data_IF_547092071613
#
_entry.id   IF_547092071613
#
_cell.length_a   1.000
_cell.length_b   1.000
_cell.length_c   1.000
_cell.angle_alpha   90.00
_cell.angle_beta   90.00
_cell.angle_gamma   90.00
#
_symmetry.space_group_name_H-M   'P 1'
#
loop_
_entity.id
_entity.type
_entity.pdbx_description
1 polymer ?
#
# COMPACT_ATOMS: atom_id res chain seq x y z
N UNK A 1 -0.70 -19.54 23.58
CA UNK A 1 -1.33 -19.52 22.15
C UNK A 1 0.31 -19.27 21.35
N UNK A 2 1.26 -18.52 21.72
CA UNK A 2 2.44 -18.69 21.00
C UNK A 2 3.04 -19.87 21.31
N UNK A 3 3.01 -20.06 22.51
CA UNK A 3 3.48 -22.00 22.41
C UNK A 3 3.34 -23.35 21.44
N UNK A 4 1.79 -22.82 21.05
CA UNK A 4 1.22 -23.58 20.39
C UNK A 4 1.29 -23.67 18.67
N UNK A 5 1.50 -21.93 18.69
CA UNK A 5 1.74 -21.26 16.83
C UNK A 5 3.89 -22.01 16.93
N UNK A 6 4.43 -21.72 17.77
CA UNK A 6 5.73 -21.96 17.95
C UNK A 6 5.54 -23.71 17.39
N UNK A 7 5.12 -24.39 18.25
CA UNK A 7 5.20 -25.57 18.75
C UNK A 7 4.58 -26.11 17.08
N UNK A 8 3.42 -26.06 16.31
CA UNK A 8 2.93 -26.23 15.30
C UNK A 8 3.88 -25.45 14.06
N UNK A 9 4.78 -24.78 14.13
CA UNK A 9 5.69 -24.34 12.68
C UNK A 9 6.83 -25.31 13.00
N UNK A 10 7.44 -25.76 14.28
CA UNK A 10 8.87 -26.49 14.50
C UNK A 10 8.28 -28.13 14.73
N UNK A 11 7.08 -28.32 15.10
CA UNK A 11 6.94 -29.46 14.80
C UNK A 11 7.38 -30.20 13.58
N UNK A 12 6.77 -28.99 12.63
CA UNK A 12 6.76 -29.40 10.76
C UNK A 12 8.57 -29.21 10.40
N UNK A 13 9.34 -28.55 11.10
CA UNK A 13 10.54 -27.75 10.72
C UNK A 13 11.61 -28.91 11.12
N UNK A 14 12.90 -28.43 10.47
CA UNK A 14 13.80 -29.49 10.23
C UNK A 14 14.96 -28.67 10.89
N UNK A 15 15.06 -27.03 10.48
CA UNK A 15 16.16 -26.31 11.15
C UNK A 15 15.47 -25.63 12.29
N UNK A 16 16.39 -25.33 13.68
CA UNK A 16 16.12 -24.51 14.85
C UNK A 16 15.70 -23.28 14.41
N UNK A 17 14.36 -23.31 14.92
CA UNK A 17 13.73 -22.38 15.46
C UNK A 17 14.69 -20.88 16.35
N UNK A 18 15.11 -19.51 15.62
CA UNK A 18 15.65 -18.54 16.35
C UNK A 18 14.82 -17.39 16.39
N UNK A 19 13.33 -17.40 16.29
CA UNK A 19 12.67 -16.28 16.31
C UNK A 19 11.63 -16.52 17.93
N UNK A 20 11.00 -15.97 18.10
CA UNK A 20 9.40 -16.09 18.70
C UNK A 20 8.85 -14.83 18.96
N UNK A 21 7.29 -15.11 18.89
CA UNK A 21 6.61 -14.10 19.08
C UNK A 21 6.55 -13.12 20.60
N UNK A 22 6.37 -11.69 20.08
CA UNK A 22 6.54 -11.39 20.97
C UNK A 22 5.43 -9.98 20.94
N UNK A 23 4.67 -9.42 22.44
CA UNK A 23 3.59 -8.84 22.39
C UNK A 23 4.11 -7.59 22.58
N UNK A 24 5.58 -7.31 22.62
CA UNK A 24 6.51 -5.84 23.36
C UNK A 24 7.33 -5.46 22.33
N UNK A 25 6.94 -5.29 21.08
CA UNK A 25 7.30 -4.69 20.02
C UNK A 25 6.95 -3.59 19.68
N UNK A 26 7.57 -2.60 19.21
CA UNK A 26 6.90 -0.83 18.61
C UNK A 26 5.55 -0.97 18.41
N UNK A 27 5.47 -1.79 16.94
CA UNK A 27 4.04 -2.03 16.08
C UNK A 27 2.96 -3.31 16.94
N UNK A 28 3.13 -3.33 18.60
CA UNK A 28 2.49 -4.51 19.01
C UNK A 28 3.02 -5.52 19.18
N UNK A 29 2.10 -6.27 18.52
CA UNK A 29 2.70 -7.84 18.24
C UNK A 29 3.75 -8.33 16.93
N UNK A 30 4.51 -8.67 17.30
CA UNK A 30 6.18 -9.49 16.26
C UNK A 30 6.77 -10.16 16.36
N UNK A 31 8.13 -10.51 15.74
CA UNK A 31 8.63 -11.41 15.63
C UNK A 31 10.02 -10.83 16.65
N UNK A 32 10.02 -11.75 17.49
CA UNK A 32 11.75 -11.49 17.96
C UNK A 32 13.11 -12.24 18.16
N UNK A 33 14.15 -11.62 17.76
CA UNK A 33 15.40 -13.18 17.97
C UNK A 33 15.41 -13.77 19.30
N UNK A 34 15.72 -15.10 19.33
CA UNK A 34 15.85 -16.03 20.88
C UNK A 34 17.11 -15.59 20.86
N UNK A 35 18.26 -15.90 20.22
CA UNK A 35 19.32 -16.21 20.37
C UNK A 35 19.91 -14.98 19.49
N UNK A 36 21.50 -14.85 20.01
CA UNK A 36 22.45 -14.35 19.25
C UNK A 36 22.28 -14.83 17.96
N UNK A 37 22.92 -14.05 16.68
CA UNK A 37 22.64 -14.17 15.29
C UNK A 37 23.63 -13.75 14.39
N UNK A 38 24.27 -13.96 13.42
CA UNK A 38 25.27 -13.75 12.81
C UNK A 38 24.48 -13.06 11.35
N UNK A 39 25.19 -12.13 10.54
CA UNK A 39 24.23 -11.88 9.61
C UNK A 39 24.50 -12.67 8.73
N UNK A 40 22.63 -12.54 8.00
CA UNK A 40 22.96 -13.41 6.99
C UNK A 40 21.90 -15.00 7.36
N UNK A 41 21.98 -15.63 8.58
CA UNK A 41 22.00 -16.77 9.73
C UNK A 41 20.68 -16.94 9.31
N UNK A 42 20.34 -18.30 9.18
CA UNK A 42 19.17 -18.85 8.88
C UNK A 42 18.14 -18.46 10.60
N UNK A 43 17.47 -17.52 10.47
CA UNK A 43 16.36 -17.58 11.84
C UNK A 43 15.30 -18.23 11.88
N UNK A 44 14.21 -18.60 10.66
CA UNK A 44 13.22 -19.12 10.43
C UNK A 44 13.14 -20.16 9.31
N UNK A 45 12.29 -21.22 9.19
CA UNK A 45 12.32 -22.15 8.51
C UNK A 45 10.77 -22.07 8.65
N UNK A 46 9.75 -21.89 7.75
CA UNK A 46 8.37 -21.91 7.25
C UNK A 46 8.10 -23.39 6.73
N UNK A 47 8.37 -24.55 6.42
CA UNK A 47 8.06 -25.53 5.70
C UNK A 47 6.36 -25.61 4.58
N UNK A 48 6.66 -26.11 3.57
CA UNK A 48 5.07 -26.26 3.14
C UNK A 48 4.01 -26.64 3.58
N UNK A 49 3.88 -28.00 4.37
CA UNK A 49 2.97 -28.25 4.99
C UNK A 49 2.09 -27.67 6.14
N UNK A 50 2.52 -26.08 6.50
CA UNK A 50 2.12 -25.09 7.03
C UNK A 50 1.67 -24.30 6.92
N UNK A 51 1.80 -24.20 5.38
CA UNK A 51 1.46 -23.10 4.83
C UNK A 51 -0.20 -22.81 4.28
N UNK A 52 -0.68 -21.94 4.27
CA UNK A 52 -1.81 -22.32 3.47
C UNK A 52 -2.33 -20.71 2.63
N UNK A 53 -2.38 -21.33 1.28
CA UNK A 53 -2.49 -21.21 -0.18
C UNK A 53 -3.37 -22.25 -0.61
N UNK A 54 -4.06 -21.61 -2.03
CA UNK A 54 -4.98 -22.27 -2.94
C UNK A 54 -4.22 -23.78 -3.38
N UNK A 55 -3.15 -23.70 -3.01
CA UNK A 55 -2.37 -25.55 -3.41
C UNK A 55 -2.32 -26.10 -2.31
N UNK A 56 -2.02 -25.37 -1.24
CA UNK A 56 -2.23 -26.62 -0.51
C UNK A 56 -4.03 -27.01 0.01
N UNK A 57 -4.18 -26.27 0.09
CA UNK A 57 -5.98 -26.28 0.13
C UNK A 57 -6.64 -27.04 -0.57
N UNK A 58 -6.31 -27.25 -2.02
CA UNK A 58 -6.66 -27.77 -2.85
C UNK A 58 -6.19 -29.40 -2.92
N UNK A 59 -5.00 -29.78 -2.42
CA UNK A 59 -4.28 -30.97 -1.66
C UNK A 59 -4.97 -31.36 -1.01
N UNK A 60 -5.31 -30.80 0.01
CA UNK A 60 -6.09 -31.21 1.05
C UNK A 60 -7.73 -31.78 1.12
N UNK A 61 -8.11 -30.80 0.33
CA UNK A 61 -9.81 -31.44 -0.58
C UNK A 61 -10.04 -30.54 -1.85
N UNK A 62 -10.10 -31.19 -3.00
CA UNK A 62 -10.43 -30.26 -4.75
C UNK A 62 -10.90 -29.33 -4.29
N UNK A 63 -10.99 -28.26 -4.80
CA UNK A 63 -10.97 -27.13 -5.24
C UNK A 63 -11.90 -27.06 -6.70
N UNK A 64 -12.70 -27.11 -6.92
CA UNK A 64 -13.53 -26.97 -8.32
C UNK A 64 -13.55 -25.58 -8.49
N UNK A 65 -13.66 -24.48 -8.18
CA UNK A 65 -13.69 -23.10 -8.56
C UNK A 65 -12.56 -22.30 -8.07
N UNK A 66 -11.69 -22.82 -7.51
CA UNK A 66 -10.47 -22.27 -7.55
C UNK A 66 -9.37 -21.87 -8.96
N UNK A 67 -8.57 -21.26 -8.45
CA UNK A 67 -7.61 -21.35 -10.10
C UNK A 67 -7.08 -22.01 -10.43
N UNK A 68 -6.34 -22.21 -11.80
CA UNK A 68 -5.84 -23.26 -12.19
C UNK A 68 -4.41 -23.43 -12.24
N UNK A 69 -3.22 -23.93 -12.06
CA UNK A 69 -1.76 -23.92 -12.69
C UNK A 69 -2.08 -23.50 -14.47
N UNK A 70 -1.13 -22.61 -14.32
CA UNK A 70 -0.45 -22.51 -15.73
C UNK A 70 -1.89 -22.12 -16.99
N UNK A 71 -2.71 -22.05 -16.18
CA UNK A 71 -3.79 -21.23 -16.90
C UNK A 71 -4.36 -19.73 -17.33
N UNK A 72 -4.20 -19.02 -18.31
CA UNK A 72 -5.17 -17.77 -17.87
C UNK A 72 -6.21 -17.59 -17.88
N UNK A 73 -6.97 -17.73 -16.82
CA UNK A 73 -8.36 -17.70 -16.67
C UNK A 73 -9.30 -16.41 -16.50
N UNK A 74 -10.26 -15.91 -17.60
CA UNK A 74 -10.90 -14.46 -17.93
C UNK A 74 -11.55 -14.78 -16.08
N UNK A 75 -11.43 -13.84 -15.56
CA UNK A 75 -12.32 -13.26 -14.22
C UNK A 75 -13.36 -12.58 -14.51
N UNK A 76 -14.56 -12.74 -13.87
CA UNK A 76 -15.91 -12.11 -14.41
C UNK A 76 -16.70 -12.87 -13.93
N UNK A 77 -18.18 -12.81 -14.19
CA UNK A 77 -19.68 -13.39 -13.69
C UNK A 77 -19.08 -15.15 -14.26
N UNK A 78 -19.04 -16.37 -12.92
CA UNK A 78 -19.01 -17.42 -13.92
C UNK A 78 -17.67 -17.53 -13.91
N UNK A 79 -16.71 -16.98 -13.83
CA UNK A 79 -15.02 -17.26 -13.47
C UNK A 79 -14.74 -18.20 -12.19
N UNK A 80 -13.58 -18.87 -12.16
CA UNK A 80 -13.00 -19.79 -10.88
C UNK A 80 -12.59 -17.67 -9.94
N UNK A 81 -12.91 -18.08 -8.60
CA UNK A 81 -12.10 -17.21 -7.29
C UNK A 81 -11.08 -17.74 -7.86
N UNK A 82 -10.25 -16.01 -7.19
CA UNK A 82 -9.11 -15.86 -7.18
C UNK A 82 -8.05 -16.64 -5.69
N UNK A 83 -7.27 -16.76 -5.83
CA UNK A 83 -6.68 -17.23 -4.54
C UNK A 83 -6.90 -16.10 -3.28
N UNK A 84 -6.71 -15.07 -3.62
CA UNK A 84 -7.26 -14.12 -2.72
C UNK A 84 -8.58 -14.33 -1.74
N UNK A 85 -9.57 -14.26 -2.82
CA UNK A 85 -10.68 -14.32 -2.37
C UNK A 85 -11.11 -16.05 -1.95
N UNK A 86 -10.61 -17.31 -1.99
CA UNK A 86 -10.29 -18.42 -1.32
C UNK A 86 -10.09 -18.16 -0.08
N UNK A 87 -9.45 -17.85 0.32
CA UNK A 87 -8.39 -17.56 1.64
C UNK A 87 -8.92 -16.99 2.27
N UNK A 88 -9.90 -15.98 1.74
CA UNK A 88 -10.15 -14.47 2.47
C UNK A 88 -11.97 -15.50 2.84
N UNK A 89 -12.69 -15.93 2.00
CA UNK A 89 -13.61 -16.97 1.91
C UNK A 89 -13.52 -17.83 3.34
N UNK A 90 -12.14 -18.78 3.03
CA UNK A 90 -12.48 -19.79 4.12
C UNK A 90 -11.36 -19.19 5.69
N UNK A 91 -11.25 -18.04 5.72
CA UNK A 91 -11.58 -17.65 7.32
C UNK A 91 -12.14 -16.76 7.52
N UNK A 92 -13.21 -16.39 6.77
CA UNK A 92 -14.35 -15.39 6.69
C UNK A 92 -15.38 -16.68 7.73
N UNK A 93 -15.54 -17.93 6.67
CA UNK A 93 -16.19 -18.87 7.45
C UNK A 93 -15.80 -20.00 8.69
N UNK A 94 -14.55 -20.03 9.20
CA UNK A 94 -14.07 -20.18 10.06
C UNK A 94 -14.29 -19.10 11.15
N UNK A 95 -14.13 -17.76 10.74
CA UNK A 95 -14.77 -17.00 12.04
C UNK A 95 -16.68 -17.29 12.35
N UNK A 96 -16.83 -17.41 11.12
CA UNK A 96 -18.45 -17.34 10.96
C UNK A 96 -18.95 -18.70 11.69
N UNK A 97 -18.39 -19.92 11.56
CA UNK A 97 -18.36 -21.14 12.33
C UNK A 97 -17.75 -21.08 13.46
N UNK A 98 -17.39 -20.30 14.89
CA UNK A 98 -17.55 -19.91 15.97
C UNK A 98 -15.89 -20.44 16.40
N UNK A 99 -15.21 -20.41 15.23
CA UNK A 99 -13.61 -20.64 15.56
C UNK A 99 -13.27 -22.54 15.72
N UNK A 100 -14.28 -23.24 15.18
CA UNK A 100 -13.76 -24.87 15.31
C UNK A 100 -12.22 -24.91 15.35
N UNK A 101 -11.93 -26.46 16.42
CA UNK A 101 -10.53 -26.69 16.08
C UNK A 101 -10.52 -27.25 15.00
N UNK A 102 -9.25 -27.42 14.55
CA UNK A 102 -8.65 -27.82 13.68
C UNK A 102 -6.66 -27.96 13.75
N UNK A 103 -6.18 -28.75 12.41
CA UNK A 103 -4.65 -28.97 12.45
C UNK A 103 -4.22 -27.38 12.14
N UNK A 104 -4.61 -26.50 11.81
CA UNK A 104 -4.36 -25.01 11.14
C UNK A 104 -4.84 -24.39 12.68
N UNK A 105 -5.35 -24.68 13.51
CA UNK A 105 -5.76 -23.39 14.44
C UNK A 105 -4.86 -22.92 15.19
N UNK A 106 -3.50 -23.37 15.93
CA UNK A 106 -2.67 -22.81 16.21
C UNK A 106 -2.27 -21.66 15.31
N UNK A 107 -2.36 -21.42 14.01
CA UNK A 107 -1.96 -20.50 13.15
C UNK A 107 -3.69 -19.62 12.84
N UNK A 108 -4.77 -20.21 12.66
CA UNK A 108 -5.69 -19.09 12.42
C UNK A 108 -6.00 -18.77 13.91
N UNK A 109 -5.80 -18.97 15.09
CA UNK A 109 -6.11 -18.61 16.47
C UNK A 109 -4.76 -16.95 16.54
N UNK A 110 -3.99 -17.10 15.56
CA UNK A 110 -3.21 -16.33 16.41
C UNK A 110 -3.01 -14.75 15.45
N UNK A 111 -4.28 -15.15 14.26
CA UNK A 111 -4.57 -14.47 13.50
C UNK A 111 -5.24 -12.75 14.57
N UNK A 112 -4.98 -11.22 13.66
CA UNK A 112 -5.63 -10.17 14.38
C UNK A 112 -7.30 -10.37 14.78
N UNK A 113 -7.76 -9.96 16.04
CA UNK A 113 -9.47 -10.16 16.03
C UNK A 113 -10.34 -9.05 15.10
N UNK A 114 -9.65 -7.99 15.02
CA UNK A 114 -10.02 -7.19 14.34
C UNK A 114 -8.97 -6.06 13.03
N UNK A 115 -9.21 -5.30 12.70
CA UNK A 115 -8.53 -3.92 11.96
C UNK A 115 -9.09 -2.99 12.49
N UNK A 116 -9.32 -2.20 13.15
CA UNK A 116 -9.98 -1.03 13.77
C UNK A 116 -8.97 0.37 12.83
N UNK A 117 -8.14 0.19 12.97
CA UNK A 117 -7.14 1.42 12.42
C UNK A 117 -7.20 1.70 10.44
N UNK A 118 -7.67 0.70 9.85
CA UNK A 118 -7.75 0.68 8.47
C UNK A 118 -8.99 1.07 8.17
N UNK A 119 -9.18 1.78 6.66
CA UNK A 119 -9.74 2.71 6.33
C UNK A 119 -11.22 2.04 5.64
N UNK A 120 -10.57 0.95 5.39
CA UNK A 120 -11.88 -0.33 4.63
C UNK A 120 -13.09 -0.70 5.92
N UNK A 121 -11.98 -0.56 7.20
CA UNK A 121 -12.77 -1.26 8.07
C UNK A 121 -14.32 -0.09 8.63
N UNK A 122 -13.41 1.59 8.69
CA UNK A 122 -14.44 2.49 8.69
C UNK A 122 -15.45 2.35 8.06
N UNK A 123 -15.09 2.25 6.66
CA UNK A 123 -16.06 2.32 5.94
C UNK A 123 -17.11 1.34 5.23
N UNK A 124 -16.80 -0.07 5.71
CA UNK A 124 -17.80 -1.17 5.98
C UNK A 124 -18.63 -0.84 7.31
N UNK A 125 -18.10 -1.24 8.29
CA UNK A 125 -18.84 -0.90 9.87
C UNK A 125 -19.55 0.11 9.95
N UNK A 126 -19.23 1.83 9.01
CA UNK A 126 -19.97 3.19 9.18
C UNK A 126 -20.03 3.69 10.69
N UNK A 127 -21.05 4.32 10.54
CA UNK A 127 -21.06 4.92 12.04
C UNK A 127 -20.37 6.29 11.86
N UNK A 128 -20.97 7.35 12.84
CA UNK A 128 -20.93 8.94 12.66
C UNK A 128 -19.55 8.99 13.34
N UNK A 129 -18.72 8.74 13.80
CA UNK A 129 -17.05 8.68 14.64
C UNK A 129 -16.04 8.16 12.68
N UNK A 130 -16.44 7.08 12.72
CA UNK A 130 -15.72 6.35 10.71
C UNK A 130 -16.11 7.14 10.19
N UNK A 131 -17.56 7.58 9.68
CA UNK A 131 -17.42 8.38 8.22
C UNK A 131 -16.67 10.21 8.87
N UNK A 132 -16.35 10.48 9.94
CA UNK A 132 -15.67 11.87 10.25
C UNK A 132 -14.43 11.66 9.96
N UNK A 133 -13.58 10.43 10.55
CA UNK A 133 -12.31 9.86 10.15
C UNK A 133 -12.16 10.15 8.96
N UNK A 134 -13.16 9.11 8.24
CA UNK A 134 -13.21 9.14 6.52
C UNK A 134 -12.96 10.14 5.76
N UNK A 135 -13.53 11.34 6.29
CA UNK A 135 -13.99 12.72 5.64
C UNK A 135 -12.42 13.30 5.85
N UNK A 136 -11.83 13.03 6.92
CA UNK A 136 -10.68 14.15 7.21
C UNK A 136 -9.47 13.20 6.54
N UNK A 137 -9.32 11.86 6.15
CA UNK A 137 -8.21 11.55 4.96
C UNK A 137 -7.82 12.60 4.31
N UNK A 138 -6.51 12.75 4.01
CA UNK A 138 -5.73 13.38 2.79
C UNK A 138 -6.00 13.19 1.60
N UNK A 139 -6.01 13.80 0.53
CA UNK A 139 -6.31 13.45 -0.70
C UNK A 139 -5.82 12.27 -1.21
N UNK A 140 -4.51 11.60 -1.20
CA UNK A 140 -3.86 11.13 -1.30
C UNK A 140 -4.26 9.47 -0.54
N UNK A 141 -4.49 9.82 1.12
CA UNK A 141 -5.03 8.71 1.34
C UNK A 141 -6.33 8.05 1.19
N UNK A 142 -7.33 8.76 0.67
CA UNK A 142 -8.52 8.70 0.45
C UNK A 142 -8.27 8.05 -0.65
N UNK A 143 -7.75 8.42 -1.75
CA UNK A 143 -7.62 7.60 -3.13
C UNK A 143 -7.55 6.12 -3.04
N UNK A 144 -6.35 6.02 -2.12
CA UNK A 144 -5.48 4.46 -1.65
C UNK A 144 -6.61 3.74 -0.95
N UNK A 145 -7.40 4.51 -0.17
CA UNK A 145 -8.52 3.79 0.80
C UNK A 145 -9.83 3.47 -0.32
N UNK A 146 -10.21 4.58 -1.07
CA UNK A 146 -11.26 4.04 -2.09
C UNK A 146 -10.75 3.00 -3.39
N UNK A 147 -9.71 2.80 -3.42
CA UNK A 147 -9.16 1.72 -4.22
C UNK A 147 -9.35 0.58 -3.24
N UNK A 148 -8.48 0.36 -2.68
CA UNK A 148 -9.11 -1.17 -1.23
C UNK A 148 -10.32 -1.52 -1.32
N UNK A 149 -11.16 -0.35 -0.62
CA UNK A 149 -12.48 -0.52 -0.75
C UNK A 149 -13.08 -0.98 -2.15
N UNK A 150 -13.12 -0.30 -3.34
CA UNK A 150 -13.47 -0.95 -4.80
C UNK A 150 -12.73 -2.37 -5.37
N UNK A 151 -11.90 -3.03 -4.26
CA UNK A 151 -11.41 -4.31 -4.80
C UNK A 151 -12.17 -5.15 -3.76
N UNK A 152 -12.30 -4.79 -2.37
CA UNK A 152 -13.28 -5.63 -1.42
C UNK A 152 -14.41 -5.60 -1.81
N UNK A 153 -14.83 -4.51 -2.26
CA UNK A 153 -16.64 -4.55 -2.82
C UNK A 153 -16.79 -5.00 -4.31
N UNK A 154 -15.66 -5.15 -4.87
CA UNK A 154 -15.51 -6.43 -5.91
C UNK A 154 -15.68 -7.91 -5.42
N UNK A 155 -14.59 -8.10 -4.56
CA UNK A 155 -14.83 -9.29 -4.47
C UNK A 155 -15.84 -10.20 -3.43
N UNK A 156 -15.96 -9.18 -2.22
CA UNK A 156 -17.29 -9.18 -1.80
C UNK A 156 -18.71 -9.85 -2.83
N UNK A 157 -18.93 -8.76 -3.61
CA UNK A 157 -20.00 -9.13 -5.06
C UNK A 157 -19.57 -10.25 -5.48
N UNK A 158 -18.45 -10.59 -6.30
CA UNK A 158 -18.58 -12.20 -7.03
C UNK A 158 -18.34 -12.92 -5.77
N UNK A 159 -18.07 -12.73 -4.44
CA UNK A 159 -18.20 -14.25 -3.61
C UNK A 159 -19.91 -14.13 -3.51
N UNK A 160 -20.51 -13.22 -3.38
CA UNK A 160 -22.24 -13.70 -3.13
C UNK A 160 -22.73 -13.85 -4.57
N UNK A 161 -22.48 -13.80 -5.45
CA UNK A 161 -23.16 -14.04 -6.43
C UNK A 161 -22.86 -15.13 -6.96
N UNK A 162 -21.52 -16.12 -7.27
CA UNK A 162 -21.15 -17.13 -7.25
C UNK A 162 -21.14 -17.97 -6.42
N UNK A 163 -21.55 -17.88 -5.76
CA UNK A 163 -21.40 -18.96 -4.58
C UNK A 163 -22.49 -19.75 -4.41
N UNK A 164 -22.02 -21.31 -4.29
CA UNK A 164 -23.43 -22.11 -3.95
C UNK A 164 -23.05 -22.61 -2.60
N UNK A 165 -23.74 -23.75 -2.73
CA UNK A 165 -23.73 -24.04 -0.93
C UNK A 165 -22.18 -25.43 -1.41
N UNK A 166 -22.51 -26.06 -2.23
CA UNK A 166 -21.21 -26.78 -2.47
C UNK A 166 -19.71 -26.44 -2.62
N UNK A 167 -19.88 -25.14 -3.43
CA UNK A 167 -18.25 -24.77 -3.01
C UNK A 167 -18.23 -24.22 -1.67
N UNK A 168 -18.84 -23.70 -1.08
CA UNK A 168 -18.70 -23.21 0.50
C UNK A 168 -18.41 -24.84 1.15
N UNK A 169 -19.12 -25.71 0.82
CA UNK A 169 -18.29 -26.93 1.48
C UNK A 169 -17.11 -27.26 1.16
N UNK A 170 -16.75 -27.20 -0.08
CA UNK A 170 -15.73 -27.93 -0.95
C UNK A 170 -14.34 -26.40 -0.01
N UNK A 171 -14.51 -25.24 0.35
CA UNK A 171 -13.70 -24.16 0.99
C UNK A 171 -13.46 -25.15 2.27
N UNK A 172 -14.54 -24.96 3.15
CA UNK A 172 -14.73 -25.59 4.77
C UNK A 172 -14.12 -27.35 5.20
N UNK A 173 -14.16 -28.15 3.50
CA UNK A 173 -13.04 -28.71 3.79
C UNK A 173 -12.22 -28.87 3.47
N UNK A 174 -11.70 -27.87 2.58
CA UNK A 174 -10.22 -27.64 2.52
C UNK A 174 -9.53 -27.34 3.89
N UNK A 175 -10.13 -26.81 4.51
CA UNK A 175 -9.51 -26.02 5.82
C UNK A 175 -9.29 -26.99 7.40
N UNK A 176 -10.17 -28.81 6.68
CA UNK A 176 -9.63 -29.76 7.39
C UNK A 176 -11.11 -30.04 8.18
N UNK A 177 -12.04 -29.08 7.60
CA UNK A 177 -13.74 -29.11 8.51
C UNK A 177 -14.35 -29.89 8.13
N UNK A 178 -15.25 -30.40 9.17
CA UNK A 178 -16.31 -31.63 8.71
C UNK A 178 -17.96 -30.76 9.31
N UNK A 179 -18.98 -31.31 8.45
CA UNK A 179 -20.25 -30.92 8.87
C UNK A 179 -20.71 -29.72 7.94
N UNK A 180 -21.25 -29.09 7.87
CA UNK A 180 -21.78 -28.23 7.20
C UNK A 180 -21.42 -26.80 7.22
N UNK A 181 -20.93 -27.07 6.10
CA UNK A 181 -20.20 -24.87 6.02
C UNK A 181 -20.97 -23.63 6.25
N UNK A 182 -20.08 -22.50 7.08
CA UNK A 182 -21.09 -21.52 7.48
C UNK A 182 -21.61 -20.66 6.35
N UNK A 183 -22.60 -20.14 6.94
CA UNK A 183 -22.91 -18.79 5.72
C UNK A 183 -22.23 -17.77 6.53
N UNK A 184 -21.22 -17.25 5.22
CA UNK A 184 -20.62 -15.52 6.13
C UNK A 184 -21.37 -14.22 5.81
N UNK A 185 -21.27 -13.74 6.67
CA UNK A 185 -21.63 -12.32 6.69
C UNK A 185 -20.90 -11.18 5.95
N UNK A 186 -21.13 -10.01 5.64
CA UNK A 186 -20.15 -9.20 4.38
C UNK A 186 -19.06 -8.97 5.89
N UNK A 187 -19.34 -8.80 7.27
CA UNK A 187 -18.40 -8.15 8.39
C UNK A 187 -17.31 -9.77 9.06
N UNK A 188 -17.93 -10.85 8.30
CA UNK A 188 -17.14 -12.23 8.69
C UNK A 188 -15.70 -12.03 7.02
N UNK A 189 -16.55 -11.74 6.18
CA UNK A 189 -15.73 -11.82 4.71
C UNK A 189 -14.64 -10.56 4.79
N UNK A 190 -14.94 -9.41 5.63
CA UNK A 190 -13.79 -7.97 5.89
C UNK A 190 -12.82 -8.44 6.78
N UNK A 191 -13.07 -8.95 7.61
CA UNK A 191 -12.16 -9.70 8.50
C UNK A 191 -11.30 -10.87 7.62
N UNK A 192 -12.05 -11.74 7.32
CA UNK A 192 -10.98 -12.71 6.11
C UNK A 192 -10.64 -12.09 5.14
N UNK A 193 -11.02 -10.90 4.66
CA UNK A 193 -9.92 -10.02 3.24
C UNK A 193 -8.98 -9.47 3.99
N UNK A 194 -8.82 -8.72 4.85
CA UNK A 194 -8.28 -7.61 5.86
C UNK A 194 -7.35 -8.71 6.26
N UNK A 195 -7.55 -10.14 6.85
CA UNK A 195 -6.35 -11.18 7.31
C UNK A 195 -5.81 -11.29 5.45
N UNK A 196 -6.26 -11.81 4.28
CA UNK A 196 -5.24 -11.95 3.36
C UNK A 196 -4.50 -10.51 2.81
N UNK A 197 -5.77 -9.67 2.83
CA UNK A 197 -4.73 -8.71 2.14
C UNK A 197 -3.37 -8.11 2.90
N UNK A 198 -3.38 -7.75 4.51
CA UNK A 198 -2.22 -7.75 5.29
C UNK A 198 -1.54 -8.48 5.31
N UNK A 199 -1.78 -9.91 5.54
CA UNK A 199 -0.69 -11.37 5.77
C UNK A 199 -0.34 -12.31 4.71
N UNK A 200 -0.71 -12.00 3.40
CA UNK A 200 -0.24 -12.43 2.87
C UNK A 200 0.93 -12.52 2.00
N UNK A 201 2.11 -13.24 2.02
CA UNK A 201 3.34 -12.83 1.19
C UNK A 201 2.94 -13.70 -0.16
N UNK A 202 3.87 -13.53 -1.24
CA UNK A 202 4.20 -13.66 -2.89
C UNK A 202 5.08 -14.83 -2.25
N UNK A 203 4.43 -16.02 -3.31
CA UNK A 203 5.33 -16.91 -3.80
C UNK A 203 4.74 -17.47 -5.14
N UNK A 204 6.06 -17.79 -5.61
CA UNK A 204 5.59 -18.28 -6.87
C UNK A 204 5.03 -20.21 -6.68
N UNK A 205 3.57 -20.32 -7.09
CA UNK A 205 2.74 -21.57 -6.76
C UNK A 205 2.96 -21.81 -8.35
N UNK A 206 3.06 -21.58 -9.23
CA UNK A 206 2.93 -21.47 -10.77
C UNK A 206 1.66 -21.32 -10.89
N UNK A 207 0.97 -20.38 -10.78
CA UNK A 207 -0.10 -19.61 -11.22
C UNK A 207 -0.07 -18.87 -12.01
N UNK A 208 -0.33 -17.98 -13.36
CA UNK A 208 -0.33 -17.58 -14.27
C UNK A 208 -0.53 -16.07 -13.84
N UNK A 209 -1.50 -16.10 -13.05
CA UNK A 209 -2.15 -14.44 -12.66
C UNK A 209 -1.16 -14.35 -11.21
N UNK A 210 -0.33 -12.90 -11.22
CA UNK A 210 0.52 -13.03 -10.07
C UNK A 210 -0.41 -12.79 -8.63
N UNK A 211 -1.50 -12.10 -8.72
CA UNK A 211 -2.30 -12.36 -7.63
C UNK A 211 -3.05 -13.82 -6.86
N UNK A 212 -2.71 -14.68 -7.80
CA UNK A 212 -3.47 -16.15 -7.39
C UNK A 212 -1.99 -16.62 -6.64
N UNK A 213 -0.73 -16.05 -6.31
CA UNK A 213 0.68 -17.12 -5.93
C UNK A 213 0.62 -16.19 -4.15
N UNK A 214 -0.31 -16.15 -4.00
CA UNK A 214 -0.51 -15.75 -2.41
C UNK A 214 -0.40 -16.81 -1.05
N UNK A 215 0.32 -16.22 -0.13
CA UNK A 215 0.27 -17.63 1.35
C UNK A 215 0.52 -16.80 2.41
N UNK A 216 -0.26 -17.16 3.30
CA UNK A 216 -0.26 -17.41 4.32
C UNK A 216 0.71 -17.91 5.01
N UNK A 217 1.60 -17.54 5.89
CA UNK A 217 2.67 -18.27 6.32
C UNK A 217 2.90 -18.00 7.73
N UNK A 218 2.49 -18.81 8.49
CA UNK A 218 2.46 -19.10 9.96
C UNK A 218 3.94 -18.58 10.81
N UNK A 219 4.03 -17.62 11.43
CA UNK A 219 4.84 -17.47 12.15
C UNK A 219 5.11 -15.79 11.30
N UNK A 220 5.70 -16.03 9.78
CA UNK A 220 6.45 -15.29 9.18
C UNK A 220 5.52 -14.13 9.21
N UNK A 221 4.33 -14.34 9.42
CA UNK A 221 3.07 -13.05 8.97
C UNK A 221 3.41 -12.50 10.15
N UNK A 222 4.02 -12.73 10.76
CA UNK A 222 3.84 -11.71 12.63
C UNK A 222 5.47 -10.68 12.51
N UNK A 223 5.99 -10.81 11.07
CA UNK A 223 7.12 -9.80 11.04
C UNK A 223 6.54 -8.78 10.38
N UNK A 224 6.80 -7.52 11.62
CA UNK A 224 6.19 -6.21 10.64
C UNK A 224 7.03 -5.43 9.55
N UNK A 225 6.82 -4.60 9.42
CA UNK A 225 7.35 -3.96 8.18
C UNK A 225 8.85 -3.20 8.40
N UNK A 226 9.53 -3.17 7.92
CA UNK A 226 10.73 -2.16 8.05
C UNK A 226 10.83 -0.93 6.64
N UNK A 227 10.81 0.35 6.48
CA UNK A 227 11.52 0.64 5.54
C UNK A 227 13.05 1.14 5.53
N UNK A 228 13.52 0.53 6.74
CA UNK A 228 14.98 0.37 7.02
C UNK A 228 15.63 -0.23 6.20
N UNK A 229 16.80 -0.11 5.10
CA UNK A 229 17.27 -1.21 4.59
C UNK A 229 18.05 -2.71 5.64
N UNK A 230 19.00 -1.63 6.55
CA UNK A 230 19.60 -2.39 7.48
C UNK A 230 19.04 -3.44 8.52
N UNK A 231 17.68 -2.62 8.69
CA UNK A 231 16.78 -3.89 9.85
C UNK A 231 16.41 -4.88 8.44
N UNK A 232 16.54 -5.06 7.42
CA UNK A 232 15.64 -6.18 6.69
C UNK A 232 16.04 -7.37 7.13
N UNK A 233 15.49 -8.32 7.02
CA UNK A 233 15.22 -9.77 7.23
C UNK A 233 14.97 -10.46 5.84
N UNK A 234 15.24 -11.01 5.25
CA UNK A 234 15.53 -11.87 3.70
C UNK A 234 14.52 -13.02 3.77
N UNK A 235 13.43 -12.79 3.19
CA UNK A 235 12.66 -14.05 3.17
C UNK A 235 13.32 -14.89 1.53
N UNK A 236 13.24 -16.25 1.47
CA UNK A 236 14.07 -16.86 0.47
C UNK A 236 12.95 -18.17 0.25
N UNK A 237 13.05 -18.73 -1.18
CA UNK A 237 11.79 -19.47 -1.31
C UNK A 237 12.50 -21.01 -0.53
N UNK A 238 12.02 -21.77 0.10
CA UNK A 238 13.31 -23.20 0.04
C UNK A 238 13.11 -23.97 -1.34
N UNK A 239 13.67 -24.45 -1.62
CA UNK A 239 14.06 -25.71 -3.03
C UNK A 239 12.62 -26.74 -2.73
N UNK A 240 12.37 -27.21 -1.06
CA UNK A 240 11.42 -28.01 -0.91
C UNK A 240 9.99 -26.87 -1.20
N UNK A 241 9.40 -26.20 -1.28
CA UNK A 241 8.29 -25.04 -1.49
C UNK A 241 8.01 -24.57 -0.18
N UNK A 242 8.86 -24.56 0.37
CA UNK A 242 9.22 -23.87 1.85
C UNK A 242 9.49 -22.24 1.92
N UNK A 243 9.88 -21.81 2.97
CA UNK A 243 9.66 -20.03 3.37
C UNK A 243 10.94 -20.58 4.42
N UNK A 244 11.70 -19.35 3.88
CA UNK A 244 13.24 -19.34 4.75
C UNK A 244 13.17 -17.90 4.95
N UNK A 245 13.02 -17.53 6.60
CA UNK A 245 14.09 -15.84 6.90
C UNK A 245 15.27 -16.16 7.48
N UNK A 246 15.90 -14.95 7.01
CA UNK A 246 17.62 -14.95 7.02
C UNK A 246 17.59 -13.77 7.96
N UNK A 247 18.73 -13.51 8.88
CA UNK A 247 19.32 -12.22 9.48
C UNK A 247 19.15 -11.61 8.68
N UNK A 248 19.17 -9.98 9.01
CA UNK A 248 20.03 -9.38 7.93
C UNK A 248 21.05 -9.27 7.47
N UNK A 249 21.67 -9.17 6.25
CA UNK A 249 22.94 -9.30 6.12
C UNK A 249 23.90 -8.41 6.01
N UNK A 250 23.33 -7.21 6.63
CA UNK A 250 24.77 -6.24 7.17
C UNK A 250 24.80 -6.20 8.59
N UNK A 251 26.00 -6.24 9.18
CA UNK A 251 25.90 -5.67 11.03
C UNK A 251 25.02 -5.02 11.19
N UNK A 252 24.45 -5.58 12.54
CA UNK A 252 23.64 -4.40 13.23
C UNK A 252 25.20 -2.79 13.16
N UNK A 253 24.31 -1.60 13.21
CA UNK A 253 25.61 -0.68 13.74
C UNK A 253 25.91 -0.70 15.27
N UNK A 254 27.06 -0.88 15.64
CA UNK A 254 28.16 -1.12 16.38
C UNK A 254 27.50 -0.44 17.78
N UNK A 255 26.48 -0.96 18.80
CA UNK A 255 26.24 -0.64 20.12
C UNK A 255 26.61 -1.45 21.39
N UNK A 256 27.31 -0.65 22.01
CA UNK A 256 28.20 -1.27 23.37
C UNK A 256 29.01 -2.29 22.39
N UNK A 257 29.44 -1.96 21.47
CA UNK A 257 31.32 -2.66 21.90
C UNK A 257 30.88 -4.09 20.91
N UNK A 258 29.67 -4.87 20.39
CA UNK A 258 29.47 -5.76 20.12
C UNK A 258 29.10 -6.01 18.24
N UNK A 259 29.44 -6.69 17.82
CA UNK A 259 28.88 -6.90 15.86
C UNK A 259 27.73 -8.09 16.46
N UNK A 260 27.03 -7.74 15.11
CA UNK A 260 25.95 -8.87 15.00
C UNK A 260 24.34 -8.58 15.25
N UNK A 261 23.74 -9.81 15.43
CA UNK A 261 22.16 -8.87 16.10
C UNK A 261 22.04 -10.18 17.08
N UNK A 262 21.00 -9.02 18.13
CA UNK A 262 21.28 -9.95 19.27
C UNK A 262 19.93 -10.48 19.96
N UNK A 263 20.11 -10.93 20.43
CA UNK A 263 18.53 -11.83 21.09
C UNK A 263 17.82 -10.37 22.08
N UNK A 264 16.31 -10.80 21.66
CA UNK A 264 15.53 -9.53 21.42
C UNK A 264 15.22 -8.60 21.37
N UNK A 265 15.93 -8.38 19.51
CA UNK A 265 16.13 -7.29 19.06
C UNK A 265 15.00 -8.11 17.51
N UNK A 266 14.09 -7.13 17.46
CA UNK A 266 12.77 -7.23 16.52
C UNK A 266 13.34 -8.27 15.02
N UNK A 267 12.56 -8.67 14.69
CA UNK A 267 12.54 -9.20 13.08
C UNK A 267 11.74 -8.61 12.29
N UNK A 268 12.48 -7.87 11.52
CA UNK A 268 11.32 -6.88 10.57
C UNK A 268 11.44 -7.58 8.70
N UNK A 269 10.63 -7.40 8.19
CA UNK A 269 10.47 -7.24 6.34
C UNK A 269 10.19 -6.20 6.16
N UNK A 270 10.72 -6.29 4.45
CA UNK A 270 9.94 -5.03 3.91
C UNK A 270 8.79 -5.81 2.95
N UNK A 271 7.67 -5.35 3.66
CA UNK A 271 6.49 -4.86 2.27
C UNK A 271 6.23 -5.04 1.14
N UNK A 272 7.07 -3.89 1.03
CA UNK A 272 7.15 -3.06 -0.10
C UNK A 272 7.96 -1.66 -0.19
N UNK A 273 8.30 -1.07 -0.98
CA UNK A 273 8.48 0.23 -1.19
C UNK A 273 7.14 1.28 -0.86
N UNK A 274 6.48 1.34 0.27
CA UNK A 274 5.02 1.98 0.48
C UNK A 274 5.22 3.20 1.16
N UNK A 275 4.48 3.84 0.65
CA UNK A 275 4.30 5.60 1.21
C UNK A 275 3.52 5.04 2.30
N UNK A 276 3.19 5.84 3.25
CA UNK A 276 2.57 6.05 4.57
C UNK A 276 1.14 5.60 4.29
N UNK A 277 0.69 6.38 3.27
CA UNK A 277 -0.89 6.85 2.91
C UNK A 277 -1.68 4.75 2.13
N UNK A 278 0.08 4.31 1.65
CA UNK A 278 -0.59 3.19 0.91
C UNK A 278 -0.11 1.84 2.36
N UNK A 279 0.43 2.22 3.33
CA UNK A 279 0.67 0.96 3.97
C UNK A 279 -0.82 1.48 5.44
N UNK A 280 -1.34 2.69 5.57
CA UNK A 280 -2.33 2.37 6.14
C UNK A 280 -3.83 2.01 5.29
N UNK A 281 -3.55 2.38 4.10
CA UNK A 281 -5.09 1.97 3.06
C UNK A 281 -5.20 0.28 3.16
N UNK A 282 -4.10 -0.39 3.23
CA UNK A 282 -3.64 -1.44 2.89
C UNK A 282 -3.51 -2.46 4.42
N UNK A 283 -2.38 -2.28 5.10
CA UNK A 283 -2.64 -2.55 6.52
C UNK A 283 -2.78 -1.99 7.82
N UNK A 284 -3.18 -0.94 7.51
CA UNK A 284 -3.95 -0.23 8.55
C UNK A 284 -2.97 0.12 9.16
N UNK A 285 -1.94 0.73 9.26
CA UNK A 285 -0.85 1.42 10.16
C UNK A 285 0.45 2.60 9.24
N UNK A 286 0.77 3.11 9.57
CA UNK A 286 1.84 4.29 9.34
C UNK A 286 3.34 4.21 10.23
N UNK A 287 4.36 4.42 9.50
CA UNK A 287 6.10 4.52 9.99
C UNK A 287 5.85 5.93 10.71
N UNK A 288 6.45 6.13 11.91
CA UNK A 288 6.69 7.23 12.53
C UNK A 288 7.45 8.08 11.61
N UNK A 289 7.24 9.48 11.86
CA UNK A 289 7.74 10.74 11.16
C UNK A 289 9.27 11.24 11.64
N UNK A 290 9.44 10.13 12.37
CA UNK A 290 11.31 10.29 12.85
C UNK A 290 12.15 8.74 12.24
N UNK A 291 11.75 7.97 11.16
CA UNK A 291 12.10 7.23 11.09
C UNK A 291 13.46 6.98 10.72
N UNK A 292 14.18 7.72 9.98
CA UNK A 292 15.21 8.26 9.88
C UNK A 292 16.01 9.43 10.53
N UNK A 293 16.47 9.82 12.17
CA UNK A 293 16.36 10.89 12.70
C UNK A 293 17.70 11.75 12.43
N UNK A 294 18.57 10.80 11.68
CA UNK A 294 19.65 11.08 11.32
C UNK A 294 20.41 12.13 10.04
N UNK A 295 18.61 11.73 9.42
CA UNK A 295 18.58 12.33 8.13
C UNK A 295 18.13 13.59 8.49
N UNK A 296 19.54 14.96 8.02
CA UNK A 296 19.12 16.21 7.68
C UNK A 296 18.18 16.78 7.04
N UNK A 297 17.81 16.08 5.94
CA UNK A 297 16.43 16.81 4.81
C UNK A 297 15.11 16.21 5.15
N UNK A 298 15.29 14.82 5.27
CA UNK A 298 13.37 14.35 5.67
C UNK A 298 14.06 13.07 6.63
N UNK A 299 13.65 13.48 8.22
CA UNK A 299 13.31 12.40 8.71
C UNK A 299 11.99 11.07 8.80
N UNK A 300 10.84 11.46 7.96
CA UNK A 300 10.18 10.25 7.63
C UNK A 300 9.95 8.87 6.64
N UNK A 301 9.33 8.47 6.36
CA UNK A 301 9.58 7.73 5.37
C UNK A 301 9.69 7.78 3.91
N UNK A 302 10.95 7.63 3.54
CA UNK A 302 11.59 8.27 2.34
C UNK A 302 10.08 8.04 1.28
N UNK A 303 10.01 6.74 1.09
CA UNK A 303 8.43 6.54 0.04
C UNK A 303 7.10 7.47 0.09
N UNK A 304 7.31 8.29 0.71
CA UNK A 304 5.89 9.06 0.81
C UNK A 304 5.85 9.58 -0.05
N UNK A 305 4.86 9.44 -0.67
CA UNK A 305 4.12 10.39 -2.03
C UNK A 305 3.47 11.64 -1.45
N UNK A 306 2.77 12.26 -2.32
CA UNK A 306 1.34 13.28 -2.08
C UNK A 306 0.88 13.73 -3.30
N UNK A 307 -0.18 13.05 -3.53
CA UNK A 307 -0.98 12.96 -4.66
C UNK A 307 -1.75 14.20 -4.79
N UNK A 308 -1.62 15.34 -6.36
CA UNK A 308 -2.12 16.75 -6.78
C UNK A 308 -3.14 16.64 -7.37
N UNK A 309 -3.70 14.96 -7.92
CA UNK A 309 -4.59 15.21 -9.02
C UNK A 309 -6.08 15.72 -9.03
N UNK A 310 -6.57 16.17 -8.06
CA UNK A 310 -7.75 16.93 -7.83
C UNK A 310 -7.22 18.39 -8.23
N UNK A 311 -6.59 19.03 -7.68
CA UNK A 311 -6.02 20.20 -8.04
C UNK A 311 -5.55 20.68 -9.46
N UNK A 312 -4.75 19.34 -9.93
CA UNK A 312 -4.24 19.75 -11.17
C UNK A 312 -5.80 19.68 -12.03
N UNK A 313 -7.13 18.68 -12.07
CA UNK A 313 -7.88 18.70 -12.94
C UNK A 313 -8.62 19.94 -12.12
N UNK A 314 -8.59 20.51 -11.25
CA UNK A 314 -9.20 21.87 -11.22
C UNK A 314 -8.56 22.83 -12.01
N UNK A 315 -7.03 23.48 -11.80
CA UNK A 315 -6.69 23.97 -12.93
C UNK A 315 -6.69 24.18 -13.75
N UNK A 316 -7.39 22.66 -14.89
CA UNK A 316 -7.44 22.64 -15.98
C UNK A 316 -9.13 23.05 -15.96
N UNK A 317 -9.75 22.71 -15.53
CA UNK A 317 -11.10 23.12 -15.45
C UNK A 317 -11.70 24.49 -15.28
N UNK A 318 -10.51 25.34 -14.69
CA UNK A 318 -10.72 26.56 -14.88
C UNK A 318 -10.51 27.33 -16.20
N UNK A 319 -9.68 26.61 -16.84
CA UNK A 319 -9.47 27.28 -18.05
C UNK A 319 -9.99 26.94 -19.13
N UNK A 320 -11.66 25.97 -18.72
CA UNK A 320 -12.59 25.99 -19.85
C UNK A 320 -12.09 25.22 -20.74
N UNK A 321 -12.44 26.04 -22.26
CA UNK A 321 -12.92 24.49 -23.29
C UNK A 321 -10.82 24.34 -23.63
N UNK A 322 -10.11 25.40 -23.35
CA UNK A 322 -8.38 25.19 -23.41
C UNK A 322 -7.95 24.03 -22.33
N UNK A 323 -8.35 24.17 -21.64
CA UNK A 323 -8.46 23.27 -20.12
C UNK A 323 -8.55 21.83 -20.58
N UNK A 324 -9.95 22.01 -21.35
CA UNK A 324 -10.35 20.65 -21.67
C UNK A 324 -9.33 20.12 -22.87
N UNK A 325 -8.72 20.59 -23.83
CA UNK A 325 -7.78 20.77 -24.84
C UNK A 325 -6.69 20.13 -23.84
N UNK A 326 -6.08 20.83 -23.10
CA UNK A 326 -4.88 19.96 -22.71
C UNK A 326 -5.21 18.92 -21.63
N UNK A 327 -5.98 18.63 -21.12
CA UNK A 327 -6.56 17.18 -20.82
C UNK A 327 -6.58 16.00 -21.65
N UNK A 328 -7.21 16.64 -22.80
CA UNK A 328 -7.15 15.19 -23.91
C UNK A 328 -5.41 15.29 -24.17
N UNK A 329 -5.36 16.15 -24.43
CA UNK A 329 -3.83 15.68 -24.88
C UNK A 329 -2.49 15.11 -24.09
N UNK A 330 -3.04 15.02 -22.50
CA UNK A 330 -2.09 14.40 -21.30
C UNK A 330 -2.36 13.03 -21.39
N UNK A 331 -4.21 13.07 -21.68
CA UNK A 331 -4.53 11.32 -21.64
C UNK A 331 -4.07 10.70 -23.10
N UNK A 332 -3.95 11.64 -23.58
CA UNK A 332 -3.37 10.48 -25.07
C UNK A 332 -2.09 10.39 -25.19
N UNK A 333 -1.21 10.94 -24.78
CA UNK A 333 0.27 11.13 -24.59
C UNK A 333 0.62 10.48 -22.99
N UNK A 334 -0.01 10.10 -22.90
CA UNK A 334 0.31 8.97 -20.94
C UNK A 334 0.54 9.71 -20.47
N UNK A 335 0.35 11.10 -19.44
CA UNK A 335 0.67 11.75 -18.85
C UNK A 335 -0.72 12.47 -17.68
N UNK A 336 -1.66 12.10 -17.93
CA UNK A 336 -2.75 11.69 -17.45
C UNK A 336 -2.94 11.16 -15.73
N UNK A 337 -2.95 12.35 -14.67
CA UNK A 337 -3.28 11.65 -13.50
C UNK A 337 -1.81 11.24 -12.84
N UNK A 338 -1.67 10.49 -11.58
CA UNK A 338 -0.74 10.18 -10.92
C UNK A 338 0.00 11.58 -10.82
N UNK A 339 -0.32 12.89 -10.28
CA UNK A 339 0.85 13.67 -9.99
C UNK A 339 0.84 13.59 -8.52
N UNK A 340 2.54 13.87 -8.26
CA UNK A 340 2.82 13.69 -6.97
C UNK A 340 4.06 14.08 -6.75
N UNK A 341 4.36 14.71 -5.42
CA UNK A 341 5.24 15.39 -5.12
C UNK A 341 6.04 14.50 -3.70
N UNK A 342 7.59 14.78 -4.05
CA UNK A 342 8.27 13.68 -3.02
C UNK A 342 9.70 14.12 -2.55
N UNK A 343 9.31 14.12 -0.67
CA UNK A 343 10.62 14.00 -0.19
C UNK A 343 12.12 13.66 -0.22
N UNK A 344 11.77 12.15 -1.68
CA UNK A 344 12.74 11.55 -1.63
C UNK A 344 13.22 11.75 -3.14
N UNK A 345 13.96 11.02 -3.66
CA UNK A 345 15.47 11.55 -3.36
C UNK A 345 15.54 13.28 -3.51
N UNK A 346 16.34 13.90 -2.09
CA UNK A 346 16.71 14.96 -2.15
C UNK A 346 17.58 15.84 -3.24
N UNK A 347 16.60 16.78 -3.15
CA UNK A 347 16.03 18.33 -3.17
C UNK A 347 14.78 17.31 -3.39
N UNK A 348 13.58 17.74 -2.93
CA UNK A 348 11.97 17.15 -2.84
C UNK A 348 11.66 17.96 -3.94
N UNK A 349 10.60 17.34 -5.04
CA UNK A 349 10.66 17.49 -6.44
C UNK A 349 9.76 16.79 -6.34
N UNK A 350 8.30 17.65 -7.61
CA UNK A 350 7.47 17.57 -8.44
C UNK A 350 7.75 15.82 -9.25
N UNK A 351 6.72 14.86 -9.11
CA UNK A 351 7.12 14.04 -10.44
C UNK A 351 7.04 14.13 -11.37
N UNK A 352 7.47 13.34 -12.58
CA UNK A 352 7.86 13.90 -13.69
C UNK A 352 6.38 14.03 -14.47
N UNK A 353 5.27 13.11 -13.97
CA UNK A 353 4.37 13.48 -14.78
C UNK A 353 3.39 14.94 -14.27
N UNK A 354 4.23 15.17 -12.90
CA UNK A 354 3.53 16.33 -12.41
C UNK A 354 4.06 17.51 -13.36
N UNK A 355 5.56 17.80 -13.37
CA UNK A 355 6.35 18.33 -14.13
C UNK A 355 5.83 18.78 -15.48
N UNK A 356 5.78 17.49 -16.22
CA UNK A 356 5.11 17.99 -17.61
C UNK A 356 3.85 18.39 -17.87
N UNK A 357 2.95 17.84 -17.15
CA UNK A 357 1.61 18.73 -16.78
C UNK A 357 1.83 19.83 -16.91
N UNK A 358 2.19 20.37 -15.67
CA UNK A 358 2.30 21.96 -15.16
C UNK A 358 2.94 22.92 -16.33
N UNK A 359 4.11 21.96 -16.85
CA UNK A 359 4.41 22.44 -18.09
C UNK A 359 3.53 23.17 -19.22
N UNK A 360 2.41 22.17 -19.33
CA UNK A 360 0.95 22.65 -20.27
C UNK A 360 0.60 22.85 -19.52
N UNK A 361 -0.12 22.90 -18.35
CA UNK A 361 -1.14 23.87 -17.50
C UNK A 361 -0.94 25.79 -17.93
N UNK A 362 0.82 25.70 -17.23
CA UNK A 362 1.06 27.23 -17.69
C UNK A 362 1.70 27.92 -18.84
N UNK A 363 1.50 27.12 -19.93
CA UNK A 363 1.05 27.97 -21.36
C UNK A 363 -0.19 28.37 -21.50
N UNK A 364 0.13 29.51 -21.90
CA UNK A 364 -1.16 30.24 -22.48
C UNK A 364 -0.97 30.74 -23.66
N UNK A 365 -2.46 30.20 -23.98
CA UNK A 365 -3.04 29.45 -25.59
C UNK A 365 -4.07 31.00 -26.15
N UNK A 366 -3.80 31.32 -27.18
CA UNK A 366 -4.63 32.24 -27.98
C UNK A 366 -4.59 31.95 -29.44
N UNK A 367 -5.91 31.54 -29.62
CA UNK A 367 -6.28 30.96 -31.17
C UNK A 367 -6.47 32.43 -32.06
N UNK A 368 -6.79 33.70 -31.14
CA UNK A 368 -6.93 34.96 -31.97
C UNK A 368 -5.85 35.11 -33.10
N UNK A 369 -4.40 34.73 -32.87
CA UNK A 369 -3.04 35.01 -33.29
C UNK A 369 -2.67 34.71 -34.55
N UNK A 370 -4.01 34.27 -35.21
CA UNK A 370 -3.85 34.26 -37.18
C UNK A 370 -3.42 35.56 -37.60
N UNK A 371 -3.92 36.43 -37.04
CA UNK A 371 -3.76 38.04 -37.30
C UNK A 371 -2.49 39.10 -36.12
N UNK A 372 -1.41 38.95 -36.88
CA UNK A 372 -0.64 40.02 -36.21
C UNK A 372 -0.80 41.15 -35.44
N UNK A 373 -1.67 41.42 -34.58
CA UNK A 373 -2.21 42.25 -33.45
C UNK A 373 -0.69 43.06 -33.32
N UNK A 374 -0.22 44.46 -33.27
CA UNK A 374 1.38 44.86 -32.79
C UNK A 374 0.31 45.43 -31.51
N UNK A 375 0.84 44.65 -29.82
CA UNK A 375 0.60 44.43 -28.65
C UNK A 375 0.41 43.34 -27.87
N UNK A 376 0.48 42.24 -28.71
CA UNK A 376 0.43 40.82 -28.27
C UNK A 376 1.10 40.05 -27.44
N UNK A 377 0.84 39.96 -25.71
CA UNK A 377 1.90 39.35 -25.14
C UNK A 377 3.01 38.10 -25.98
N UNK A 378 4.45 38.22 -25.78
CA UNK A 378 5.31 37.57 -26.46
C UNK A 378 5.34 35.85 -26.44
N UNK A 379 4.66 35.39 -25.90
CA UNK A 379 4.54 34.09 -25.45
C UNK A 379 3.56 33.20 -25.54
N UNK A 380 1.98 33.82 -26.05
CA UNK A 380 1.01 33.44 -26.29
C UNK A 380 1.11 32.92 -27.50
N UNK A 381 0.53 31.21 -27.77
CA UNK A 381 0.56 30.20 -28.75
C UNK A 381 -0.77 29.76 -28.89
N UNK A 382 -0.77 29.30 -30.45
CA UNK A 382 -1.72 28.32 -30.89
C UNK A 382 -2.21 26.78 -30.01
N UNK A 383 -2.92 26.08 -30.03
CA UNK A 383 -3.11 25.23 -29.81
C UNK A 383 -2.04 24.26 -30.75
N UNK A 384 -2.40 24.13 -31.84
CA UNK A 384 -1.30 23.52 -32.69
C UNK A 384 0.41 23.54 -32.48
N UNK A 385 0.52 25.25 -32.13
CA UNK A 385 2.32 25.45 -31.80
C UNK A 385 2.54 24.44 -30.31
N UNK A 386 1.46 25.35 -29.24
CA UNK A 386 1.34 24.78 -28.22
C UNK A 386 2.41 23.16 -27.79
N UNK A 387 1.15 21.90 -28.72
CA UNK A 387 1.50 20.89 -28.86
C UNK A 387 3.01 20.22 -29.17
N UNK A 388 3.09 21.05 -30.47
CA UNK A 388 4.42 21.15 -31.07
C UNK A 388 5.57 21.06 -30.30
N UNK A 389 5.50 22.17 -29.36
CA UNK A 389 6.63 22.49 -28.68
C UNK A 389 6.98 21.68 -27.27
N UNK A 390 5.07 21.57 -26.61
CA UNK A 390 5.25 20.42 -25.15
C UNK A 390 5.76 19.26 -25.61
N UNK A 391 5.48 18.70 -27.16
CA UNK A 391 5.98 17.35 -27.42
C UNK A 391 7.06 17.42 -27.52
N UNK A 392 8.33 18.05 -28.30
CA UNK A 392 9.43 18.59 -28.34
C UNK A 392 10.40 18.11 -26.96
N UNK A 393 9.28 18.86 -25.61
CA UNK A 393 10.18 18.76 -24.78
C UNK A 393 9.67 17.29 -24.23
N UNK A 394 8.56 16.43 -24.27
CA UNK A 394 8.44 15.27 -23.30
C UNK A 394 8.81 14.40 -24.41
N UNK A 395 9.47 14.32 -25.74
CA UNK A 395 9.75 13.55 -26.36
C UNK A 395 11.75 14.14 -26.18
N UNK A 396 12.41 14.84 -25.54
CA UNK A 396 13.79 15.15 -25.05
C UNK A 396 13.96 15.64 -26.89
N UNK A 397 13.50 16.32 -27.07
CA UNK A 397 13.94 16.78 -28.53
C UNK A 397 14.61 18.50 -28.01
N UNK A 398 13.95 18.89 -26.19
CA UNK A 398 14.14 20.25 -26.28
C UNK A 398 14.51 19.83 -24.22
N UNK A 399 15.05 20.50 -23.37
CA UNK A 399 14.74 20.60 -22.00
C UNK A 399 14.01 21.13 -21.37
N UNK A 400 13.32 22.46 -22.16
CA UNK A 400 12.34 22.69 -21.80
C UNK A 400 11.81 23.71 -22.72
N UNK A 401 10.21 24.18 -22.26
CA UNK A 401 9.78 25.12 -23.16
C UNK A 401 9.98 26.53 -23.01
N UNK A 402 10.18 27.20 -22.40
CA UNK A 402 11.35 28.46 -22.26
C UNK A 402 11.26 28.52 -20.58
N UNK A 403 12.12 29.61 -20.32
CA UNK A 403 12.82 30.19 -19.09
C UNK A 403 11.58 30.41 -18.23
N UNK A 404 10.73 31.45 -18.80
CA UNK A 404 9.54 32.32 -18.25
C UNK A 404 8.35 31.08 -18.18
N UNK A 405 8.56 29.89 -18.90
CA UNK A 405 7.12 28.59 -18.18
C UNK A 405 8.04 28.27 -17.13
N UNK A 406 9.09 27.69 -17.45
CA UNK A 406 9.74 26.99 -15.98
C UNK A 406 9.50 27.88 -14.87
N UNK A 407 9.22 29.51 -14.74
CA UNK A 407 9.32 30.03 -13.43
C UNK A 407 7.81 30.11 -13.46
N UNK A 408 6.77 29.77 -14.46
CA UNK A 408 5.52 30.00 -14.12
C UNK A 408 5.41 28.63 -13.33
N UNK A 409 5.85 27.61 -13.65
CA UNK A 409 5.34 25.56 -13.14
C UNK A 409 6.04 25.90 -11.87
N UNK A 410 7.25 26.56 -11.50
CA UNK A 410 7.78 26.66 -10.04
C UNK A 410 6.89 27.55 -8.65
N UNK A 411 6.76 28.40 -9.48
CA UNK A 411 5.47 29.18 -8.82
C UNK A 411 3.90 28.91 -8.67
N UNK A 412 3.58 27.96 -10.03
CA UNK A 412 2.41 27.09 -9.49
C UNK A 412 2.24 26.43 -9.08
N UNK A 413 3.61 25.45 -8.29
CA UNK A 413 3.99 23.86 -8.13
C UNK A 413 4.30 24.99 -6.26
N UNK A 414 4.44 26.11 -6.12
CA UNK A 414 4.56 26.69 -4.48
C UNK A 414 2.80 27.14 -4.40
N UNK A 415 1.63 27.18 -5.42
CA UNK A 415 0.61 27.58 -4.96
C UNK A 415 -0.12 26.34 -4.56
N UNK A 416 0.17 25.84 -5.35
CA UNK A 416 -0.24 24.31 -4.45
C UNK A 416 -0.41 23.88 -3.56
N UNK A 417 1.24 23.73 -3.44
CA UNK A 417 1.74 23.45 -1.72
C UNK A 417 0.85 24.32 -0.80
N UNK A 418 1.19 25.63 -0.71
CA UNK A 418 0.09 26.52 -0.09
C UNK A 418 -1.09 26.27 0.12
N UNK A 419 -1.83 25.76 -1.13
CA UNK A 419 -2.82 25.36 -1.20
C UNK A 419 -3.42 23.85 -0.28
N UNK A 420 -2.46 22.64 -0.20
CA UNK A 420 -2.61 21.79 0.25
C UNK A 420 -2.27 22.20 1.80
N UNK A 421 -1.71 23.15 2.42
CA UNK A 421 -1.05 22.98 3.78
C UNK A 421 -2.97 23.60 4.25
N UNK A 422 -3.32 24.72 3.79
CA UNK A 422 -4.61 25.12 4.11
C UNK A 422 -5.64 24.19 3.96
N UNK A 423 -5.66 23.14 3.34
CA UNK A 423 -6.92 22.06 3.53
C UNK A 423 -6.31 20.98 4.48
N UNK A 424 -5.09 20.86 4.70
CA UNK A 424 -4.68 20.17 5.81
C UNK A 424 -5.02 20.75 7.11
N UNK A 425 -4.76 21.87 7.39
CA UNK A 425 -4.89 22.36 8.67
C UNK A 425 -6.84 22.48 8.41
N UNK A 426 -7.38 22.64 7.71
CA UNK A 426 -9.30 22.80 8.02
C UNK A 426 -9.24 20.93 8.47
N UNK A 427 -8.51 20.08 7.63
CA UNK A 427 -9.15 18.26 8.26
C UNK A 427 -8.14 18.02 9.33
N UNK A 428 -7.20 18.67 9.88
CA UNK A 428 -6.59 18.65 11.27
C UNK A 428 -7.57 19.49 12.23
N UNK A 429 -8.37 20.68 11.88
CA UNK A 429 -9.43 21.00 13.02
C UNK A 429 -10.28 20.20 12.98
N UNK A 430 -10.70 19.53 11.98
CA UNK A 430 -12.25 18.70 11.99
C UNK A 430 -11.98 17.33 12.76
N UNK A 431 -10.56 16.62 12.82
CA UNK A 431 -9.91 15.90 13.56
C UNK A 431 -10.29 15.93 15.34
N UNK A 432 -9.80 16.90 15.28
CA UNK A 432 -10.14 17.61 16.51
C UNK A 432 -10.97 17.86 17.13
N UNK A 433 -12.41 18.00 16.29
CA UNK A 433 -13.42 17.47 16.98
C UNK A 433 -14.17 16.65 17.15
N UNK A 434 -13.53 15.53 16.75
CA UNK A 434 -14.26 14.18 16.83
C UNK A 434 -13.86 13.50 18.31
N UNK A 435 -15.05 13.63 18.84
CA UNK A 435 -15.63 13.25 20.20
C UNK A 435 -15.73 11.38 19.94
N UNK A 436 -15.00 10.78 20.89
CA UNK A 436 -15.02 9.37 20.54
C UNK A 436 -13.54 8.65 20.60
N UNK A 437 -13.89 7.20 21.37
CA UNK A 437 -12.14 6.35 21.78
C UNK A 437 -11.94 5.36 20.45
N UNK A 438 -11.43 6.12 19.37
CA UNK A 438 -10.41 5.54 18.87
C UNK A 438 -8.89 6.39 18.67
N UNK A 439 -8.50 6.66 19.82
CA UNK A 439 -7.57 7.74 19.59
C UNK A 439 -6.28 7.58 18.88
N UNK A 440 -5.97 5.87 18.22
CA UNK A 440 -5.11 5.30 17.51
C UNK A 440 -5.86 5.72 15.89
N UNK A 441 -6.41 6.05 15.42
CA UNK A 441 -7.08 6.18 14.06
C UNK A 441 -6.26 7.75 14.00
N UNK A 442 -7.03 8.20 15.02
CA UNK A 442 -7.15 9.70 14.99
C UNK A 442 -5.52 10.14 14.67
N UNK A 443 -4.74 9.49 15.57
CA UNK A 443 -3.56 10.09 15.29
C UNK A 443 -2.69 9.41 14.14
N UNK A 444 -3.13 8.76 13.54
CA UNK A 444 -2.62 8.26 11.75
C UNK A 444 -3.06 8.82 11.30
N UNK A 445 -4.04 9.34 11.19
CA UNK A 445 -4.42 10.50 9.93
C UNK A 445 -4.27 11.62 10.51
N UNK A 446 -3.72 12.35 11.93
CA UNK A 446 -2.78 13.29 11.54
C UNK A 446 -1.78 13.47 11.45
N UNK A 447 -0.90 12.39 11.58
CA UNK A 447 0.19 12.10 11.08
C UNK A 447 0.70 12.30 10.01
N UNK A 448 -0.38 11.46 8.84
CA UNK A 448 -0.49 11.80 7.32
C UNK A 448 -0.42 12.65 7.06
N UNK A 449 -1.30 13.64 7.66
CA UNK A 449 -1.70 15.08 6.99
C UNK A 449 -0.38 16.04 7.38
N UNK A 450 0.47 15.96 8.34
CA UNK A 450 1.63 16.31 9.53
C UNK A 450 2.31 15.95 8.32
N UNK A 451 2.48 15.08 7.94
CA UNK A 451 4.31 14.31 7.20
C UNK A 451 3.14 14.84 5.68
N UNK A 452 2.08 15.26 5.00
CA UNK A 452 1.88 16.01 3.77
C UNK A 452 2.39 17.28 3.72
N UNK A 453 1.83 18.09 5.15
CA UNK A 453 2.43 19.64 5.16
C UNK A 453 3.62 19.59 5.29
N UNK A 454 4.38 18.59 5.79
CA UNK A 454 5.97 18.86 5.48
C UNK A 454 6.48 18.75 4.34
N UNK A 455 6.18 17.72 3.23
CA UNK A 455 6.82 17.24 1.78
C UNK A 455 5.98 18.82 1.08
N UNK A 456 5.04 19.01 1.47
CA UNK A 456 4.67 19.92 0.44
C UNK A 456 5.49 21.30 0.85
N UNK A 457 6.04 21.72 2.16
CA UNK A 457 6.70 22.49 2.40
C UNK A 457 7.91 22.60 1.80
N UNK A 458 8.95 21.15 2.18
CA UNK A 458 10.01 20.99 1.03
C UNK A 458 10.19 21.32 -0.15
N UNK A 459 8.93 20.75 -0.89
CA UNK A 459 8.78 20.93 -2.26
C UNK A 459 8.55 22.59 -2.84
N UNK A 460 8.21 23.08 -1.94
CA UNK A 460 7.55 24.60 -2.34
C UNK A 460 8.67 25.34 -2.00
N UNK A 461 9.83 25.05 -1.20
CA UNK A 461 11.28 26.00 -0.77
C UNK A 461 11.98 25.72 -1.74
N UNK A 462 12.35 24.00 -2.24
CA UNK A 462 13.04 23.83 -3.70
C UNK A 462 12.64 24.39 -5.24
N UNK A 463 11.32 24.78 -5.16
CA UNK A 463 11.01 25.38 -5.94
C UNK A 463 11.19 27.25 -6.23
N UNK A 464 11.23 27.23 -5.28
CA UNK A 464 11.44 28.69 -4.81
C UNK A 464 12.80 29.16 -4.51
N UNK A 465 13.80 28.20 -4.41
CA UNK A 465 15.12 28.27 -4.77
C UNK A 465 15.71 27.76 -6.14
N UNK A 466 14.77 27.30 -6.96
CA UNK A 466 15.19 26.93 -8.19
C UNK A 466 16.22 25.87 -8.51
N UNK A 467 15.82 24.66 -7.57
CA UNK A 467 16.80 23.74 -7.64
C UNK A 467 16.05 22.67 -8.71
N UNK A 468 17.51 22.30 -9.41
CA UNK A 468 16.96 21.25 -10.03
C UNK A 468 15.96 19.60 -10.08
N UNK A 469 15.28 19.36 -10.38
CA UNK A 469 14.21 18.28 -10.64
C UNK A 469 14.68 17.72 -11.64
#
# INVERSE_FOLDING_TARGET
>A
MEDALDAYVQGASRAPCKVAVSDRVPAGRGLVLTADVEPGELVLEVPPSVLLNCSSMHKRHALGNAPRKNAFEKRGAGGPLSSHQVISCALAQWRAGGRPDTVLAPFLVSLPDAFPTAPLTWAVEGGMENTDILKSLSHTARSRADQVKSRFDRDWHHIAEITSQAMYQDIWASMGMCGTAPTISQHDFLWGWMCTNSRCVYMDLGYAQHPDNFTLAPLLDMANHTAVPWLECKVRYDVRGGLELLAPSQPRPERAGRQGWRKGDEVCITYGAHANTTLLAEYGFVLPADLHPDDAYYTGNRYNDVLLDEAIITLLDTQGDVGQWKRELLESEGYWADYSIHPSPAPAHPSHRLHTALRLVCMEIDEAKRQKTPGARPESRTRTDAERVWRLVTRGGRESISSANEDAVRKQLSTLCNALHASHAQKLAMLASIQGTDPEAIRIVQQVLYEEQRIAELVRISAEKGDAW
#
